data_IF_738635126844
#
_entry.id   IF_738635126844
#
_cell.length_a   1.000
_cell.length_b   1.000
_cell.length_c   1.000
_cell.angle_alpha   90.00
_cell.angle_beta   90.00
_cell.angle_gamma   90.00
#
_symmetry.space_group_name_H-M   'P 1'
#
loop_
_entity.id
_entity.type
_entity.pdbx_description
1 polymer ?
#
# COMPACT_ATOMS: atom_id res chain seq x y z
N UNK A 1 -19.43 5.32 8.52
CA UNK A 1 -18.14 4.69 9.21
C UNK A 1 -18.74 3.49 10.38
N UNK A 2 -19.92 2.71 9.72
CA UNK A 2 -20.43 2.14 11.42
C UNK A 2 -19.96 0.54 11.11
N UNK A 3 -18.85 0.39 9.78
CA UNK A 3 -18.55 -1.15 9.95
C UNK A 3 -16.93 -1.54 10.18
N UNK A 4 -15.86 0.10 11.31
CA UNK A 4 -15.13 0.04 11.31
C UNK A 4 -14.30 -0.36 12.53
N UNK A 5 -13.68 -1.80 12.99
CA UNK A 5 -13.54 -1.77 14.06
C UNK A 5 -11.71 -1.90 13.76
N UNK A 6 -10.90 -1.81 15.09
CA UNK A 6 -9.39 -2.80 15.11
C UNK A 6 -8.58 -3.53 14.13
N UNK A 7 -9.84 -4.55 13.95
CA UNK A 7 -9.25 -5.41 13.17
C UNK A 7 -9.30 -5.53 11.29
N UNK A 8 -10.19 -3.87 11.29
CA UNK A 8 -10.50 -3.35 9.83
C UNK A 8 -9.57 -3.04 9.14
N UNK A 9 -8.48 -2.71 9.54
CA UNK A 9 -7.42 -2.16 8.90
C UNK A 9 -6.22 -3.85 8.61
N UNK A 10 -5.93 -4.53 9.86
CA UNK A 10 -5.72 -6.21 9.04
C UNK A 10 -6.32 -6.58 8.26
N UNK A 11 -7.74 -6.52 8.31
CA UNK A 11 -8.06 -7.03 7.19
C UNK A 11 -8.07 -6.43 5.53
N UNK A 12 -7.55 -5.19 5.39
CA UNK A 12 -7.36 -4.71 4.15
C UNK A 12 -6.46 -4.88 4.16
N UNK A 13 -5.19 -4.93 5.42
CA UNK A 13 -3.87 -5.28 4.95
C UNK A 13 -3.58 -6.70 4.13
N UNK A 14 -4.34 -7.58 4.82
CA UNK A 14 -3.83 -9.03 4.19
C UNK A 14 -5.01 -9.51 3.54
N UNK A 15 -5.92 -9.24 3.00
CA UNK A 15 -6.87 -9.86 2.42
C UNK A 15 -6.94 -8.67 0.98
N UNK A 16 -6.42 -7.61 0.95
CA UNK A 16 -6.29 -6.94 -0.51
C UNK A 16 -4.83 -6.24 -0.33
N UNK A 17 -4.50 -5.94 0.35
CA UNK A 17 -3.28 -5.05 -0.04
C UNK A 17 -2.07 -6.01 -0.64
N UNK A 18 -2.11 -7.36 0.24
CA UNK A 18 -0.63 -8.12 0.16
C UNK A 18 -1.24 -9.29 -1.49
N UNK A 19 -2.67 -9.42 -1.47
CA UNK A 19 -3.09 -10.26 -2.95
C UNK A 19 -2.71 -8.85 -4.34
N UNK A 20 -2.78 -7.62 -4.17
CA UNK A 20 -2.66 -6.75 -4.98
C UNK A 20 -0.71 -6.71 -5.13
N UNK A 21 0.14 -6.59 -4.53
CA UNK A 21 1.69 -6.40 -4.51
C UNK A 21 1.87 -8.22 -5.02
N UNK A 22 1.52 -8.87 -4.82
CA UNK A 22 1.70 -10.26 -5.50
C UNK A 22 1.39 -10.39 -6.83
N UNK A 23 0.32 -9.99 -7.48
CA UNK A 23 -0.14 -9.66 -8.43
C UNK A 23 0.61 -8.63 -9.53
N UNK A 24 1.31 -7.70 -8.71
CA UNK A 24 2.25 -6.86 -9.76
C UNK A 24 3.66 -7.64 -9.46
N UNK A 25 3.55 -8.12 -8.67
CA UNK A 25 5.09 -9.07 -8.83
C UNK A 25 5.09 -10.18 -9.74
N UNK A 26 4.13 -11.09 -9.68
CA UNK A 26 3.83 -11.80 -11.27
C UNK A 26 4.05 -11.03 -12.12
N UNK A 27 3.18 -9.84 -12.27
CA UNK A 27 3.61 -9.06 -13.78
C UNK A 27 4.81 -8.45 -13.98
N UNK A 28 5.06 -8.39 -13.36
CA UNK A 28 6.85 -7.58 -13.24
C UNK A 28 7.72 -9.19 -13.53
N UNK A 29 7.40 -10.46 -13.26
CA UNK A 29 8.35 -11.15 -13.07
C UNK A 29 7.88 -11.77 -14.83
N UNK A 30 6.65 -11.58 -15.15
CA UNK A 30 5.89 -11.89 -16.68
C UNK A 30 6.51 -10.65 -17.76
N UNK A 31 6.56 -9.73 -17.04
CA UNK A 31 7.32 -8.75 -18.55
C UNK A 31 9.27 -8.37 -18.32
N UNK A 32 9.50 -8.89 -17.17
CA UNK A 32 10.84 -9.55 -17.25
C UNK A 32 11.58 -10.85 -18.74
N UNK A 33 10.91 -11.50 -18.14
CA UNK A 33 11.14 -12.86 -19.17
C UNK A 33 10.87 -12.16 -20.63
N UNK A 34 9.28 -11.48 -20.99
CA UNK A 34 9.11 -10.76 -22.09
C UNK A 34 10.35 -10.24 -22.51
N UNK A 35 11.17 -9.09 -21.99
CA UNK A 35 11.96 -8.31 -22.49
C UNK A 35 13.34 -9.50 -22.82
N UNK A 36 13.47 -10.15 -22.08
CA UNK A 36 14.63 -11.28 -22.28
C UNK A 36 14.39 -12.58 -24.14
N UNK A 37 12.86 -12.27 -23.87
CA UNK A 37 13.29 -12.99 -24.96
C UNK A 37 12.29 -12.43 -26.41
N UNK A 38 12.07 -11.45 -26.22
CA UNK A 38 11.30 -10.54 -27.35
C UNK A 38 12.73 -9.86 -27.85
N UNK A 39 12.67 -10.36 -29.33
CA UNK A 39 13.59 -9.67 -30.63
C UNK A 39 13.36 -8.11 -31.55
N UNK A 40 12.06 -7.99 -31.23
CA UNK A 40 11.66 -6.15 -31.70
C UNK A 40 11.94 -5.60 -30.37
N UNK A 41 12.99 -4.89 -31.31
CA UNK A 41 13.68 -3.42 -29.95
C UNK A 41 12.62 -2.55 -29.99
N UNK A 42 11.43 -2.56 -30.77
CA UNK A 42 10.29 -1.53 -30.25
C UNK A 42 9.25 -1.83 -29.46
N UNK A 43 9.19 -2.95 -29.56
CA UNK A 43 8.06 -3.83 -28.19
C UNK A 43 8.77 -4.02 -27.09
N UNK A 44 10.21 -4.45 -26.83
CA UNK A 44 11.25 -3.90 -25.82
C UNK A 44 10.88 -3.25 -24.94
N UNK A 45 11.07 -2.17 -25.70
CA UNK A 45 11.00 -0.55 -25.29
C UNK A 45 9.88 0.26 -24.78
N UNK A 46 8.81 -0.58 -25.24
CA UNK A 46 7.48 -0.45 -24.58
C UNK A 46 7.14 -0.89 -23.31
N UNK A 47 7.23 -2.47 -23.70
CA UNK A 47 7.13 -3.43 -21.78
C UNK A 47 8.60 -3.13 -20.54
N UNK A 48 9.81 -2.57 -21.32
CA UNK A 48 10.59 -1.54 -20.43
C UNK A 48 9.61 -0.98 -19.46
N UNK A 49 8.51 0.23 -20.64
CA UNK A 49 7.86 1.15 -19.53
C UNK A 49 6.74 0.71 -19.04
N UNK A 50 6.56 -0.38 -19.36
CA UNK A 50 5.06 -1.35 -18.66
C UNK A 50 5.53 -1.70 -17.23
N UNK A 51 6.98 -2.32 -17.68
CA UNK A 51 7.70 -2.32 -16.00
C UNK A 51 8.05 -1.86 -15.21
N UNK A 52 8.74 -0.56 -15.68
CA UNK A 52 9.20 0.65 -14.76
C UNK A 52 7.96 1.06 -14.15
N UNK A 53 6.55 1.07 -15.02
CA UNK A 53 5.32 0.96 -13.46
C UNK A 53 4.86 0.52 -12.75
N UNK A 54 4.66 -0.34 -13.36
CA UNK A 54 4.61 -1.92 -12.25
C UNK A 54 5.26 -1.79 -11.25
N UNK A 55 6.25 -1.47 -11.29
CA UNK A 55 8.00 -1.44 -10.11
C UNK A 55 7.52 -0.31 -9.35
N UNK A 56 7.06 0.82 -9.77
CA UNK A 56 6.32 2.04 -9.27
C UNK A 56 5.34 2.07 -8.51
N UNK A 57 4.35 0.98 -8.80
CA UNK A 57 3.04 0.54 -8.41
C UNK A 57 3.14 -0.40 -7.00
N UNK A 58 4.52 -1.15 -7.39
CA UNK A 58 4.83 -2.14 -6.22
C UNK A 58 5.17 -1.42 -5.08
N UNK A 59 6.19 -0.40 -5.68
CA UNK A 59 6.97 0.41 -4.04
C UNK A 59 5.65 1.07 -3.74
N UNK A 60 4.69 1.79 -4.32
CA UNK A 60 3.85 2.52 -3.54
C UNK A 60 3.42 1.44 -2.80
N UNK A 61 2.82 0.61 -3.12
CA UNK A 61 1.91 -0.96 -2.73
C UNK A 61 2.80 -0.86 -1.32
N UNK A 62 3.91 -1.32 -1.16
CA UNK A 62 5.03 -1.66 0.10
C UNK A 62 5.21 -0.47 0.64
N UNK A 63 5.28 0.68 0.54
CA UNK A 63 5.37 2.18 1.31
C UNK A 63 3.81 2.04 1.88
N UNK A 64 3.00 2.12 1.15
CA UNK A 64 1.60 2.01 1.87
C UNK A 64 1.31 1.02 3.11
N UNK A 65 1.55 -0.41 2.56
CA UNK A 65 1.74 -1.46 3.92
C UNK A 65 2.31 -1.13 5.33
N UNK A 66 3.56 -0.78 4.88
CA UNK A 66 4.37 -0.36 6.41
C UNK A 66 3.85 0.79 7.10
N UNK A 67 2.98 1.98 6.90
CA UNK A 67 2.30 2.44 7.35
C UNK A 67 1.05 1.93 7.65
N UNK A 68 0.30 1.44 6.85
CA UNK A 68 -1.02 0.19 7.42
C UNK A 68 -0.68 -0.82 8.54
N UNK A 69 -0.01 -1.90 8.50
CA UNK A 69 0.92 -2.40 9.32
C UNK A 69 0.88 -1.39 10.61
N UNK A 70 1.70 -0.20 10.66
CA UNK A 70 1.16 0.63 12.02
C UNK A 70 0.19 0.84 12.79
N UNK A 71 -0.55 0.79 12.04
CA UNK A 71 -1.61 1.13 12.33
C UNK A 71 -2.66 0.07 12.91
N UNK A 72 -2.32 -1.40 11.93
CA UNK A 72 -2.74 -2.18 12.19
C UNK A 72 -2.28 -3.22 14.05
N UNK A 73 -1.31 -2.66 13.98
CA UNK A 73 -0.71 -3.25 15.05
C UNK A 73 -0.60 -2.07 16.11
N UNK A 74 -0.99 -0.97 16.06
CA UNK A 74 -1.61 0.31 16.98
C UNK A 74 -3.15 -0.27 17.93
N UNK A 75 -3.87 -1.25 16.83
CA UNK A 75 -5.30 -1.29 16.86
C UNK A 75 -6.20 -0.09 17.45
N UNK A 76 -5.65 1.22 16.21
CA UNK A 76 -6.26 2.49 16.76
C UNK A 76 -7.59 2.46 16.33
N UNK A 77 -8.30 2.36 17.50
CA UNK A 77 -9.46 2.77 17.81
C UNK A 77 -10.26 3.76 17.06
N UNK A 78 -10.82 3.76 16.00
CA UNK A 78 -11.54 5.34 15.34
C UNK A 78 -13.01 5.45 15.76
N UNK A 79 -13.25 6.26 16.52
CA UNK A 79 -14.41 7.00 16.85
C UNK A 79 -14.85 7.67 16.14
N UNK A 80 -16.19 7.58 15.47
CA UNK A 80 -16.74 9.35 14.61
C UNK A 80 -17.26 9.92 15.65
N UNK A 81 -17.71 10.18 16.67
CA UNK A 81 -17.75 10.79 17.24
C UNK A 81 -16.65 11.74 18.04
N UNK A 82 -15.23 11.27 18.09
CA UNK A 82 -14.11 11.85 17.93
C UNK A 82 -14.14 13.28 17.21
N UNK A 83 -14.60 13.19 16.22
CA UNK A 83 -14.51 13.99 15.18
C UNK A 83 -13.62 13.72 14.39
N UNK A 84 -13.15 14.51 12.83
CA UNK A 84 -12.16 13.81 11.95
C UNK A 84 -10.76 14.35 12.24
N UNK A 85 -10.99 15.46 13.39
CA UNK A 85 -9.58 16.00 13.65
C UNK A 85 -8.70 15.26 14.76
N UNK A 86 -9.44 15.12 15.59
CA UNK A 86 -9.00 14.07 16.75
C UNK A 86 -8.37 12.67 16.04
N UNK A 87 -9.31 11.91 15.26
CA UNK A 87 -9.21 10.81 14.73
C UNK A 87 -7.97 10.85 13.59
N UNK A 88 -7.71 12.05 12.89
CA UNK A 88 -6.31 12.36 12.18
C UNK A 88 -5.00 12.24 12.68
N UNK A 89 -5.24 12.96 14.01
CA UNK A 89 -4.28 12.77 14.87
C UNK A 89 -3.76 11.45 15.44
N UNK A 90 -4.97 10.66 16.01
CA UNK A 90 -4.74 9.00 16.60
C UNK A 90 -3.89 8.25 15.34
N UNK A 91 -4.14 8.15 14.08
CA UNK A 91 -3.87 7.33 13.23
C UNK A 91 -2.16 7.76 12.65
N UNK A 92 -2.00 9.18 13.12
CA UNK A 92 -0.86 9.21 12.86
C UNK A 92 0.10 9.26 14.00
N UNK A 93 0.02 8.60 14.89
CA UNK A 93 0.99 8.51 16.28
C UNK A 93 0.53 7.39 17.03
N UNK A 94 1.53 6.31 17.22
CA UNK A 94 1.73 5.56 17.80
C UNK A 94 1.49 5.55 19.12
N UNK A 95 1.29 4.15 19.85
CA UNK A 95 1.27 4.04 21.49
C UNK A 95 1.87 4.54 22.04
N UNK A 96 3.91 4.71 21.60
CA UNK A 96 4.73 5.84 22.17
C UNK A 96 4.48 6.82 22.24
N UNK A 97 3.72 7.38 21.50
CA UNK A 97 3.81 9.12 20.87
C UNK A 97 4.61 8.99 20.08
N UNK A 98 5.16 8.50 19.39
CA UNK A 98 5.87 8.53 17.91
C UNK A 98 4.70 9.38 16.97
N UNK A 99 5.37 10.19 15.97
CA UNK A 99 4.03 10.65 15.01
C UNK A 99 4.62 10.67 13.40
N UNK A 100 4.14 9.77 12.86
CA UNK A 100 4.05 8.98 11.25
C UNK A 100 3.04 10.02 10.53
N UNK A 101 4.52 10.31 9.63
CA UNK A 101 3.07 11.25 8.62
C UNK A 101 2.41 10.38 7.28
N UNK A 102 1.40 9.43 8.06
CA UNK A 102 1.24 8.73 7.27
C UNK A 102 0.24 9.28 6.41
N UNK A 103 -0.78 10.31 6.51
CA UNK A 103 -1.87 11.43 6.14
C UNK A 103 -1.33 12.27 5.31
N UNK A 104 -1.49 13.50 4.89
CA UNK A 104 -1.25 14.57 3.96
C UNK A 104 -2.01 15.79 4.75
N UNK A 105 -1.28 16.19 5.58
CA UNK A 105 -1.86 18.08 6.17
C UNK A 105 -3.11 18.00 5.69
N UNK A 106 -4.28 18.25 6.47
CA UNK A 106 -5.15 18.68 6.13
C UNK A 106 -4.83 20.92 6.35
#
# INVERSE_FOLDING_TARGET
>A
MHRYNEDTTGKVRIDYLHKVQKVYENRIDFLKDDIAHNKDPKEVAKVEKELEKMMKQLKECKDYDEKIGHIALSRIGIDVDDGVKVNYQKVQTDNKGERYKILAKM
#
